data_IF_219789471996
#
_entry.id   IF_219789471996
#
_cell.length_a   1.000
_cell.length_b   1.000
_cell.length_c   1.000
_cell.angle_alpha   90.00
_cell.angle_beta   90.00
_cell.angle_gamma   90.00
#
_symmetry.space_group_name_H-M   'P 1'
#
loop_
_entity.id
_entity.type
_entity.pdbx_description
1 polymer ?
#
# COMPACT_ATOMS: atom_id res chain seq x y z
N UNK A 1 -10.51 34.21 8.37
CA UNK A 1 -9.25 35.38 8.66
C UNK A 1 -7.86 34.84 8.51
N UNK A 2 -7.29 35.96 7.92
CA UNK A 2 -6.04 36.55 7.53
C UNK A 2 -5.07 35.26 7.72
N UNK A 3 -4.99 35.15 6.22
CA UNK A 3 -3.19 35.58 5.89
C UNK A 3 -1.85 35.48 6.79
N UNK A 4 -0.63 35.00 6.71
CA UNK A 4 0.55 35.48 6.21
C UNK A 4 1.30 34.37 6.57
N UNK A 5 2.06 33.46 5.54
CA UNK A 5 3.09 34.31 4.33
C UNK A 5 4.30 34.48 5.13
N UNK A 6 5.67 33.93 4.68
CA UNK A 6 6.59 34.22 4.66
C UNK A 6 8.02 33.33 5.13
N UNK A 7 8.52 32.61 3.71
CA UNK A 7 9.69 33.36 3.45
C UNK A 7 11.35 32.63 4.49
N UNK A 8 12.19 31.28 3.41
CA UNK A 8 13.53 31.91 2.77
C UNK A 8 14.51 31.71 3.44
N UNK A 9 15.54 30.73 3.23
CA UNK A 9 16.75 30.73 2.62
C UNK A 9 17.93 29.79 3.71
N UNK A 10 18.49 29.05 2.87
CA UNK A 10 20.17 28.62 2.58
C UNK A 10 20.76 28.18 3.93
N UNK A 11 22.16 27.58 3.95
CA UNK A 11 22.66 27.42 1.91
C UNK A 11 23.60 25.60 2.86
N UNK A 12 24.02 25.19 1.29
CA UNK A 12 25.12 24.73 1.20
C UNK A 12 26.17 23.83 1.52
N UNK A 13 26.36 22.59 1.09
CA UNK A 13 27.36 21.47 1.55
C UNK A 13 27.20 20.57 0.44
N UNK A 14 28.36 20.59 -0.49
CA UNK A 14 28.79 19.89 -1.38
C UNK A 14 30.04 18.50 -1.13
N UNK A 15 30.04 17.90 -1.79
CA UNK A 15 30.74 17.07 -1.58
C UNK A 15 30.74 15.36 -2.83
N UNK A 16 30.95 15.96 -4.36
CA UNK A 16 31.26 14.47 -5.25
C UNK A 16 31.91 13.37 -4.82
N UNK A 17 31.82 12.04 -5.62
CA UNK A 17 32.48 11.43 -6.35
C UNK A 17 31.27 10.10 -6.75
N UNK A 18 32.06 10.07 -7.63
CA UNK A 18 31.61 8.83 -8.82
C UNK A 18 31.66 7.38 -8.31
N UNK A 19 31.02 6.85 -9.07
CA UNK A 19 31.52 5.50 -9.71
C UNK A 19 30.44 4.31 -9.57
N UNK A 20 30.03 3.65 -10.77
CA UNK A 20 29.73 1.54 -11.09
C UNK A 20 28.99 0.92 -10.62
N UNK A 21 28.08 0.73 -11.46
CA UNK A 21 26.75 0.09 -11.64
C UNK A 21 26.41 -1.82 -11.42
N UNK A 22 25.39 -1.67 -11.76
CA UNK A 22 24.79 -3.09 -12.03
C UNK A 22 24.36 -3.78 -10.44
N UNK A 23 23.29 -4.16 -10.02
CA UNK A 23 22.80 -4.84 -9.59
C UNK A 23 21.05 -5.42 -9.53
N UNK A 24 21.04 -6.54 -10.18
CA UNK A 24 19.56 -7.22 -10.62
C UNK A 24 19.04 -7.87 -9.46
N UNK A 25 17.82 -7.39 -8.51
CA UNK A 25 17.58 -7.64 -7.26
C UNK A 25 18.18 -8.44 -6.63
N UNK A 26 18.40 -8.09 -5.05
CA UNK A 26 18.87 -8.47 -3.80
C UNK A 26 18.63 -7.88 -2.56
N UNK A 27 17.98 -8.99 -1.62
CA UNK A 27 17.34 -8.32 -0.69
C UNK A 27 18.56 -8.07 0.39
N UNK A 28 19.07 -6.46 1.09
CA UNK A 28 20.19 -6.21 1.51
C UNK A 28 19.78 -5.45 2.76
N UNK A 29 19.88 -5.47 3.42
CA UNK A 29 20.48 -4.84 5.15
C UNK A 29 20.23 -3.19 5.16
N UNK A 30 20.20 -2.50 4.10
CA UNK A 30 19.46 -0.77 4.04
C UNK A 30 18.05 -0.17 3.97
N UNK A 31 17.77 0.52 5.01
CA UNK A 31 16.77 1.05 4.95
C UNK A 31 16.13 2.02 3.54
N UNK A 32 15.53 1.36 2.94
CA UNK A 32 14.96 2.03 1.58
C UNK A 32 14.81 3.07 1.60
N UNK A 33 15.13 4.11 1.27
CA UNK A 33 14.87 5.45 1.33
C UNK A 33 13.82 5.36 -0.13
N UNK A 34 12.72 6.47 1.03
CA UNK A 34 11.28 7.07 0.19
C UNK A 34 11.59 8.36 -0.57
N UNK A 35 11.18 8.68 -1.59
CA UNK A 35 10.86 9.71 -2.18
C UNK A 35 9.26 10.33 -2.79
N UNK A 36 8.58 11.11 -1.80
CA UNK A 36 6.96 10.97 -2.76
C UNK A 36 7.48 12.37 -3.04
N UNK A 37 5.93 12.39 -4.24
CA UNK A 37 5.76 13.74 -5.19
C UNK A 37 3.93 13.88 -5.13
N UNK A 38 3.87 14.86 -5.27
CA UNK A 38 2.23 14.88 -5.34
C UNK A 38 2.16 15.65 -6.85
N UNK A 39 1.14 15.19 -7.50
CA UNK A 39 0.49 15.99 -8.23
C UNK A 39 -1.26 16.40 -8.85
N UNK A 40 -1.61 17.26 -9.27
CA UNK A 40 -2.80 17.77 -9.20
C UNK A 40 -3.44 16.22 -9.93
N UNK A 41 -4.73 16.24 -9.50
CA UNK A 41 -5.59 15.02 -10.23
C UNK A 41 -6.02 15.29 -11.19
N UNK A 42 -5.69 14.18 -12.45
CA UNK A 42 -5.81 14.34 -13.67
C UNK A 42 -7.75 14.10 -13.79
N UNK A 43 -8.15 14.70 -14.15
CA UNK A 43 -10.22 14.63 -14.31
C UNK A 43 -10.17 14.15 -16.14
N UNK A 44 -9.58 13.26 -16.50
CA UNK A 44 -10.02 11.46 -17.44
C UNK A 44 -9.02 10.92 -17.58
N UNK A 45 -9.03 9.21 -17.79
CA UNK A 45 -9.21 8.22 -17.45
C UNK A 45 -7.40 8.94 -18.03
N UNK A 46 -7.35 8.65 -19.49
CA UNK A 46 -6.71 9.36 -20.39
C UNK A 46 -5.70 10.34 -20.00
N UNK A 47 -5.82 11.37 -19.62
CA UNK A 47 -4.71 11.99 -18.83
C UNK A 47 -4.45 11.36 -17.70
N UNK A 48 -5.13 10.49 -17.14
CA UNK A 48 -4.23 9.72 -15.58
C UNK A 48 -3.08 8.83 -15.81
N UNK A 49 -3.99 8.00 -17.26
CA UNK A 49 -2.79 7.39 -17.55
C UNK A 49 -1.49 7.93 -18.18
N UNK A 50 -1.24 8.41 -18.76
CA UNK A 50 -0.54 9.54 -19.52
C UNK A 50 0.39 10.20 -18.20
N UNK A 51 -0.08 10.33 -17.17
CA UNK A 51 0.43 11.21 -15.61
C UNK A 51 0.94 9.89 -14.90
N UNK A 52 0.24 8.79 -14.83
CA UNK A 52 0.73 7.60 -14.00
C UNK A 52 1.98 7.13 -15.07
N UNK A 53 2.31 7.22 -16.51
CA UNK A 53 3.25 6.80 -17.47
C UNK A 53 4.48 7.32 -17.23
N UNK A 54 4.03 9.03 -17.23
CA UNK A 54 5.18 9.99 -16.75
C UNK A 54 5.93 9.60 -15.30
N UNK A 55 5.45 9.33 -14.63
CA UNK A 55 5.83 9.38 -13.36
C UNK A 55 6.48 7.50 -13.58
N UNK A 56 5.97 6.92 -13.61
CA UNK A 56 6.41 5.30 -13.66
C UNK A 56 7.67 5.20 -14.63
N UNK A 57 7.74 6.20 -15.44
CA UNK A 57 8.87 6.12 -16.59
C UNK A 57 10.21 6.62 -15.35
N UNK A 58 9.63 7.22 -14.66
CA UNK A 58 10.88 8.06 -13.23
C UNK A 58 10.70 7.12 -12.51
N UNK A 59 10.54 6.27 -11.89
CA UNK A 59 10.22 5.30 -11.44
C UNK A 59 9.11 5.67 -9.95
N UNK A 60 8.76 6.24 -10.23
CA UNK A 60 7.56 6.57 -9.08
C UNK A 60 6.13 5.33 -9.13
N UNK A 61 5.47 5.03 -8.34
CA UNK A 61 4.64 4.04 -8.13
C UNK A 61 3.39 5.08 -7.59
N UNK A 62 2.29 5.11 -7.91
CA UNK A 62 1.47 5.71 -7.74
C UNK A 62 0.65 4.66 -6.78
N UNK A 63 0.47 5.82 -5.47
CA UNK A 63 -0.07 5.30 -4.09
C UNK A 63 -1.50 5.38 -3.70
N UNK A 64 -2.09 6.69 -4.50
CA UNK A 64 -3.53 6.75 -4.54
C UNK A 64 -3.56 8.17 -4.55
N UNK A 65 -5.33 8.62 -4.26
CA UNK A 65 -5.99 9.71 -4.05
C UNK A 65 -6.07 10.24 -2.60
N UNK A 66 -4.96 10.61 -1.62
CA UNK A 66 -5.35 10.92 -0.53
C UNK A 66 -6.27 12.65 -0.39
N UNK A 67 -7.55 12.60 0.26
CA UNK A 67 -7.72 13.53 0.58
C UNK A 67 -7.43 14.95 1.41
N UNK A 68 -7.12 15.94 1.02
CA UNK A 68 -6.15 17.33 2.23
C UNK A 68 -7.00 18.65 2.13
N UNK A 69 -7.67 18.98 3.29
CA UNK A 69 -8.39 20.13 3.48
C UNK A 69 -9.71 20.95 2.41
N UNK A 70 -10.19 19.63 1.32
CA UNK A 70 -11.25 20.50 0.31
C UNK A 70 -10.68 19.65 -0.87
N UNK A 71 -9.42 19.64 -1.19
CA UNK A 71 -8.45 19.10 -2.48
C UNK A 71 -7.92 17.39 -2.48
N UNK A 72 -8.21 16.91 -3.15
CA UNK A 72 -7.63 15.34 -3.32
C UNK A 72 -6.49 15.56 -4.38
N UNK A 73 -5.39 14.83 -4.25
CA UNK A 73 -3.83 14.84 -5.54
C UNK A 73 -3.49 13.76 -5.17
N UNK A 74 -2.81 13.57 -6.66
CA UNK A 74 -2.31 12.33 -6.85
C UNK A 74 -1.05 11.74 -6.04
N UNK A 75 -0.95 11.09 -5.41
CA UNK A 75 0.28 10.34 -4.99
C UNK A 75 0.82 9.56 -5.66
N UNK A 76 2.78 9.88 -4.99
CA UNK A 76 3.19 8.60 -5.98
C UNK A 76 4.58 8.24 -5.17
N UNK A 77 5.13 7.55 -5.43
CA UNK A 77 6.17 7.13 -4.10
C UNK A 77 7.27 6.47 -5.10
N UNK A 78 8.52 6.82 -5.03
CA UNK A 78 9.46 6.25 -5.40
C UNK A 78 10.43 5.25 -4.53
N UNK A 79 10.32 4.28 -3.90
CA UNK A 79 10.88 3.36 -3.15
C UNK A 79 11.60 1.90 -3.87
N UNK A 80 11.95 2.30 -5.09
CA UNK A 80 12.85 1.12 -5.79
C UNK A 80 13.38 2.08 -7.03
N UNK A 81 14.43 1.34 -7.33
CA UNK A 81 15.42 1.71 -8.57
C UNK A 81 14.75 1.18 -10.04
N UNK A 82 13.33 1.07 -9.85
CA UNK A 82 12.74 0.81 -10.94
C UNK A 82 11.64 1.53 -11.83
N UNK A 83 11.39 1.20 -13.43
CA UNK A 83 10.54 1.86 -13.81
C UNK A 83 9.20 1.07 -13.69
N UNK A 84 8.07 1.58 -14.04
CA UNK A 84 6.91 1.31 -13.65
C UNK A 84 6.04 1.73 -15.60
N UNK A 85 5.42 0.82 -16.00
CA UNK A 85 4.38 0.87 -17.39
C UNK A 85 2.72 0.67 -16.43
N UNK A 86 2.09 2.05 -17.02
CA UNK A 86 0.34 1.80 -16.44
C UNK A 86 -0.52 1.63 -17.72
N UNK A 87 -1.54 0.96 -17.17
CA UNK A 87 -2.64 0.56 -18.18
C UNK A 87 -3.85 1.39 -17.50
N UNK A 88 -4.61 2.12 -17.51
CA UNK A 88 -6.18 2.67 -17.24
C UNK A 88 -7.17 2.31 -17.75
N UNK A 89 -8.47 1.02 -17.37
CA UNK A 89 -9.49 0.89 -18.19
C UNK A 89 -10.70 0.86 -17.36
N UNK A 90 -11.57 1.06 -17.95
CA UNK A 90 -13.08 1.10 -17.39
C UNK A 90 -13.27 -0.02 -16.74
N UNK A 91 -13.92 0.96 -15.75
CA UNK A 91 -14.18 0.37 -14.36
C UNK A 91 -15.59 -0.94 -14.53
N UNK A 92 -15.13 -2.11 -14.65
CA UNK A 92 -16.35 -2.94 -14.41
C UNK A 92 -17.31 -2.77 -13.47
N UNK A 93 -18.46 -3.56 -14.19
CA UNK A 93 -20.05 -2.92 -12.92
C UNK A 93 -20.59 -4.69 -12.49
N UNK A 94 -19.72 -5.57 -13.14
CA UNK A 94 -19.92 -6.55 -12.42
C UNK A 94 -18.75 -7.26 -11.86
N UNK A 95 -19.01 -8.44 -10.21
CA UNK A 95 -17.69 -9.34 -10.21
C UNK A 95 -16.93 -10.12 -10.94
N UNK A 96 -17.76 -10.82 -11.89
CA UNK A 96 -17.28 -11.36 -12.99
C UNK A 96 -16.33 -10.88 -14.20
N UNK A 97 -17.18 -9.79 -14.36
CA UNK A 97 -16.17 -8.99 -15.26
C UNK A 97 -15.01 -8.48 -15.05
N UNK A 98 -15.10 -8.01 -13.95
CA UNK A 98 -13.46 -7.62 -12.87
C UNK A 98 -12.69 -8.28 -12.99
N UNK A 99 -13.40 -9.61 -12.72
CA UNK A 99 -12.37 -10.62 -12.45
C UNK A 99 -11.94 -11.20 -13.95
N UNK A 100 -12.14 -11.25 -14.81
CA UNK A 100 -11.89 -11.48 -16.26
C UNK A 100 -10.94 -10.15 -16.77
N UNK A 101 -11.62 -9.06 -16.53
CA UNK A 101 -10.25 -8.21 -16.52
C UNK A 101 -9.22 -7.99 -16.17
N UNK A 102 -9.28 -8.40 -14.76
CA UNK A 102 -7.90 -7.96 -13.60
C UNK A 102 -7.04 -9.43 -13.88
N UNK A 103 -7.72 -10.69 -14.16
CA UNK A 103 -6.70 -11.71 -14.94
C UNK A 103 -6.22 -11.79 -16.50
N UNK A 104 -6.88 -10.86 -16.94
CA UNK A 104 -6.44 -10.75 -18.86
C UNK A 104 -4.83 -9.69 -18.46
N UNK A 105 -5.11 -8.75 -17.41
CA UNK A 105 -3.88 -7.83 -17.11
C UNK A 105 -2.86 -8.75 -16.26
N UNK A 106 -3.19 -9.23 -15.47
CA UNK A 106 -2.19 -10.22 -14.56
C UNK A 106 -1.44 -11.06 -15.57
N UNK A 107 -1.64 -11.84 -16.88
CA UNK A 107 -0.96 -12.94 -17.58
C UNK A 107 -0.37 -11.94 -18.33
N UNK A 108 -0.48 -10.89 -18.40
CA UNK A 108 0.19 -9.32 -19.19
C UNK A 108 1.36 -8.77 -18.55
N UNK A 109 1.37 -9.46 -17.04
CA UNK A 109 2.52 -8.88 -16.14
C UNK A 109 1.99 -7.89 -15.03
N UNK A 110 0.35 -7.26 -15.88
CA UNK A 110 0.12 -6.16 -14.88
C UNK A 110 -0.53 -6.49 -13.21
N UNK A 111 -0.21 -5.86 -12.87
CA UNK A 111 -0.54 -6.02 -11.46
C UNK A 111 -1.75 -5.29 -11.17
N UNK A 112 -2.78 -5.27 -10.59
CA UNK A 112 -3.59 -4.91 -9.92
C UNK A 112 -3.01 -3.40 -8.75
N UNK A 113 -3.36 -2.13 -9.25
CA UNK A 113 -2.82 -1.22 -8.02
C UNK A 113 -3.89 -0.02 -7.52
N UNK A 114 -5.13 -0.03 -7.90
CA UNK A 114 -6.14 1.04 -7.48
C UNK A 114 -7.34 0.79 -8.52
N UNK A 115 -8.51 0.85 -8.19
CA UNK A 115 -9.64 1.25 -8.78
C UNK A 115 -10.18 2.77 -8.29
N UNK A 116 -10.67 3.52 -8.94
CA UNK A 116 -11.34 5.10 -9.12
C UNK A 116 -12.67 4.97 -10.01
N UNK A 117 -13.13 6.32 -9.95
CA UNK A 117 -14.43 6.54 -10.69
C UNK A 117 -13.53 7.18 -12.04
N UNK A 118 -11.85 7.06 -12.59
CA UNK A 118 -11.26 7.49 -13.53
C UNK A 118 -11.07 6.06 -14.24
N UNK A 119 -11.27 5.08 -13.33
CA UNK A 119 -10.95 3.57 -14.07
C UNK A 119 -10.04 2.69 -12.79
N UNK A 120 -9.85 1.30 -13.33
CA UNK A 120 -8.91 0.11 -12.70
C UNK A 120 -7.87 0.40 -13.23
N UNK A 121 -6.70 0.85 -12.67
CA UNK A 121 -5.09 1.08 -12.47
C UNK A 121 -4.85 -0.44 -12.06
N UNK A 122 -3.98 -0.04 -13.71
CA UNK A 122 -3.12 -1.34 -13.58
C UNK A 122 -1.79 -0.70 -13.62
N UNK A 123 -0.28 -1.97 -12.98
CA UNK A 123 0.94 -1.44 -12.92
C UNK A 123 1.64 -2.91 -13.29
N UNK A 124 2.52 -2.51 -14.39
CA UNK A 124 3.83 -3.43 -14.83
C UNK A 124 5.26 -2.82 -14.52
N UNK A 125 6.34 -3.88 -13.70
CA UNK A 125 7.44 -3.45 -13.72
C UNK A 125 8.29 -3.92 -15.26
N UNK A 126 8.69 -2.54 -15.90
CA UNK A 126 8.96 -2.80 -16.99
C UNK A 126 9.92 -3.66 -17.88
N UNK A 127 10.46 -4.26 -17.46
CA UNK A 127 11.36 -5.17 -17.42
C UNK A 127 10.92 -6.89 -16.94
N UNK A 128 9.66 -6.50 -16.03
CA UNK A 128 9.35 -7.90 -15.18
C UNK A 128 8.89 -9.08 -16.04
N UNK A 129 9.05 -10.09 -15.99
CA UNK A 129 8.72 -11.19 -16.30
C UNK A 129 7.72 -12.08 -15.29
N UNK A 130 7.24 -11.09 -14.37
CA UNK A 130 6.18 -11.66 -13.35
C UNK A 130 4.70 -11.87 -14.08
N UNK A 131 4.18 -12.77 -13.78
CA UNK A 131 2.55 -12.93 -13.86
C UNK A 131 1.52 -12.71 -12.81
N UNK A 132 0.57 -12.47 -12.80
CA UNK A 132 -0.46 -12.41 -11.85
C UNK A 132 -1.68 -13.64 -11.86
N UNK A 133 -2.27 -14.07 -11.07
CA UNK A 133 -3.80 -15.18 -11.55
C UNK A 133 -4.41 -14.36 -10.18
N UNK A 134 -5.50 -14.15 -10.54
CA UNK A 134 -6.84 -13.70 -10.03
C UNK A 134 -8.15 -15.17 -9.40
N UNK A 135 -8.03 -14.51 -8.11
CA UNK A 135 -9.85 -15.37 -8.22
C UNK A 135 -10.63 -14.39 -6.97
N UNK A 136 -11.87 -14.82 -7.23
CA UNK A 136 -12.53 -13.62 -6.64
C UNK A 136 -13.33 -15.24 -5.95
N UNK A 137 -13.37 -14.97 -4.37
CA UNK A 137 -14.83 -15.55 -3.64
C UNK A 137 -15.47 -14.81 -2.96
N UNK A 138 -17.17 -15.61 -3.36
CA UNK A 138 -17.92 -15.03 -2.78
C UNK A 138 -18.02 -14.85 -1.14
N UNK A 139 -17.99 -13.41 -0.52
CA UNK A 139 -18.16 -12.97 0.42
C UNK A 139 -19.11 -12.38 0.95
N UNK A 140 -19.58 -12.89 2.52
CA UNK A 140 -20.64 -12.16 3.05
C UNK A 140 -20.20 -10.71 3.85
N UNK A 141 -20.92 -9.90 3.82
CA UNK A 141 -20.08 -8.60 4.45
C UNK A 141 -19.70 -8.95 5.87
N UNK A 142 -18.34 -8.66 6.17
CA UNK A 142 -17.19 -9.23 7.20
C UNK A 142 -18.26 -9.06 8.50
N UNK A 143 -19.20 -7.98 8.88
CA UNK A 143 -19.61 -7.84 9.89
C UNK A 143 -20.91 -8.95 10.51
N UNK A 144 -20.87 -9.89 9.06
CA UNK A 144 -21.35 -11.21 9.60
C UNK A 144 -20.72 -12.35 9.95
N UNK A 145 -19.49 -11.97 9.55
CA UNK A 145 -18.42 -13.20 9.71
C UNK A 145 -17.95 -13.72 11.17
N UNK A 146 -17.81 -14.90 11.63
CA UNK A 146 -16.73 -14.52 13.32
C UNK A 146 -15.39 -14.65 12.66
N UNK A 147 -14.83 -14.02 13.36
CA UNK A 147 -12.87 -13.33 12.91
C UNK A 147 -12.02 -15.16 12.40
N UNK A 148 -12.47 -15.77 13.44
CA UNK A 148 -11.69 -16.79 13.65
C UNK A 148 -12.27 -17.73 11.63
N UNK A 149 -13.21 -17.37 11.65
CA UNK A 149 -13.18 -18.14 10.10
C UNK A 149 -12.72 -17.23 9.12
N UNK A 150 -12.66 -16.03 9.66
CA UNK A 150 -11.63 -15.14 8.29
C UNK A 150 -10.39 -15.76 8.11
N UNK A 151 -10.04 -15.63 9.72
CA UNK A 151 -8.30 -16.10 9.68
C UNK A 151 -7.83 -17.57 8.83
N UNK A 152 -9.12 -18.26 9.34
CA UNK A 152 -8.98 -19.76 8.67
C UNK A 152 -8.93 -20.03 7.45
N UNK A 153 -9.60 -19.30 6.54
CA UNK A 153 -10.12 -19.24 5.40
C UNK A 153 -8.53 -18.73 4.43
N UNK A 154 -8.44 -17.08 4.80
CA UNK A 154 -7.58 -16.13 4.48
C UNK A 154 -6.15 -17.25 4.69
N UNK A 155 -6.16 -17.92 5.77
CA UNK A 155 -4.83 -19.12 5.65
C UNK A 155 -4.66 -19.65 5.19
N UNK A 156 -5.51 -20.43 4.73
CA UNK A 156 -5.39 -22.02 3.91
C UNK A 156 -5.49 -21.76 2.87
N UNK A 157 -5.73 -20.79 2.12
CA UNK A 157 -5.71 -19.47 0.97
C UNK A 157 -4.19 -19.03 1.17
N UNK A 158 -3.44 -18.94 1.78
CA UNK A 158 -2.01 -18.31 2.34
C UNK A 158 -0.68 -19.15 1.85
N UNK A 159 -1.19 -20.35 2.90
CA UNK A 159 -0.65 -21.68 2.14
C UNK A 159 -0.98 -22.20 1.21
N UNK A 160 -1.65 -21.94 0.27
CA UNK A 160 -1.23 -22.16 -1.14
C UNK A 160 -1.02 -21.01 -2.20
N UNK A 161 -0.54 -20.16 -1.26
CA UNK A 161 0.18 -18.53 -1.92
C UNK A 161 -0.57 -17.98 -2.67
N UNK A 162 -2.01 -17.95 -2.40
CA UNK A 162 -3.07 -16.78 -2.24
C UNK A 162 -2.83 -15.90 -1.26
N UNK A 163 -2.79 -14.63 -1.82
CA UNK A 163 -2.83 -13.24 -1.07
C UNK A 163 -4.33 -12.31 -0.97
N UNK A 164 -4.92 -12.27 -0.30
CA UNK A 164 -6.04 -11.12 -0.01
C UNK A 164 -5.77 -10.05 -0.80
N UNK A 165 -6.29 -9.73 -1.88
CA UNK A 165 -5.35 -8.32 -2.43
C UNK A 165 -6.76 -7.27 -1.54
N UNK A 166 -7.70 -7.45 -2.14
CA UNK A 166 -8.65 -6.13 -1.87
C UNK A 166 -9.91 -7.50 -1.28
N UNK A 167 -11.15 -6.60 -0.26
CA UNK A 167 -12.27 -7.09 -0.24
C UNK A 167 -13.06 -6.03 -1.07
N UNK A 168 -13.93 -6.16 -2.12
CA UNK A 168 -15.26 -5.69 -2.80
C UNK A 168 -16.18 -5.57 -3.02
N UNK A 169 -16.81 -4.64 -3.29
CA UNK A 169 -18.54 -5.11 -3.53
C UNK A 169 -18.66 -4.25 -4.81
N UNK A 170 -19.12 -5.22 -6.09
CA UNK A 170 -19.29 -4.53 -7.61
C UNK A 170 -21.25 -5.06 -8.23
N UNK A 171 -21.48 -4.61 -8.42
CA UNK A 171 -23.41 -4.71 -8.69
C UNK A 171 -23.84 -5.63 -7.72
N UNK A 172 -23.71 -4.74 -6.28
CA UNK A 172 -24.60 -5.10 -5.26
C UNK A 172 -23.85 -6.83 -4.35
N UNK A 173 -22.44 -7.22 -5.14
CA UNK A 173 -22.34 -8.29 -4.69
C UNK A 173 -20.81 -8.13 -4.09
N UNK A 174 -21.00 -8.96 -2.64
CA UNK A 174 -19.66 -8.60 -1.53
C UNK A 174 -18.47 -10.10 -2.47
N UNK A 175 -16.93 -9.81 -2.27
CA UNK A 175 -15.93 -10.82 -2.51
C UNK A 175 -15.00 -10.72 -2.13
N UNK A 176 -14.04 -11.44 -2.06
CA UNK A 176 -12.62 -11.10 -1.55
C UNK A 176 -12.00 -11.50 -2.53
N UNK A 177 -11.20 -10.67 -3.38
CA UNK A 177 -10.71 -10.70 -4.67
C UNK A 177 -8.64 -11.01 -3.86
N UNK A 178 -8.22 -12.71 -4.20
CA UNK A 178 -7.38 -13.22 -4.28
C UNK A 178 -6.33 -12.82 -5.34
N UNK A 179 -5.17 -13.01 -5.02
CA UNK A 179 -3.91 -12.69 -5.89
C UNK A 179 -3.07 -13.60 -5.34
N UNK A 180 -2.23 -14.48 -6.58
CA UNK A 180 -1.21 -15.12 -7.01
C UNK A 180 -0.23 -14.63 -7.61
N UNK A 181 1.06 -14.48 -7.43
CA UNK A 181 1.83 -14.11 -8.07
C UNK A 181 2.82 -15.78 -8.63
N UNK A 182 3.08 -15.22 -10.06
CA UNK A 182 4.42 -16.38 -10.38
C UNK A 182 5.71 -16.27 -9.43
N UNK A 183 5.86 -15.71 -9.26
CA UNK A 183 7.23 -15.54 -7.72
C UNK A 183 6.09 -16.66 -6.03
N UNK A 184 7.15 -17.55 -5.76
CA UNK A 184 6.71 -18.22 -4.64
C UNK A 184 6.48 -17.59 -3.68
N UNK A 185 5.24 -17.32 -3.24
CA UNK A 185 4.88 -16.83 -2.01
C UNK A 185 3.83 -17.29 -1.06
N UNK A 186 4.21 -16.93 0.33
CA UNK A 186 3.35 -17.96 1.12
C UNK A 186 2.80 -16.55 2.46
N UNK A 187 1.43 -16.69 2.61
CA UNK A 187 0.84 -15.50 3.73
C UNK A 187 0.31 -16.02 4.88
N UNK A 188 0.12 -15.46 6.08
CA UNK A 188 -0.33 -15.79 7.27
C UNK A 188 -1.65 -14.27 7.29
N UNK A 189 -2.42 -14.64 7.86
CA UNK A 189 -3.03 -13.10 8.67
C UNK A 189 -3.44 -13.58 9.76
N UNK A 190 -3.75 -13.12 10.66
CA UNK A 190 -4.20 -12.89 12.11
C UNK A 190 -4.75 -11.69 12.66
N UNK A 191 -5.96 -11.63 13.34
CA UNK A 191 -6.57 -10.70 14.11
C UNK A 191 -6.49 -10.26 15.38
N UNK A 192 -6.66 -9.05 15.88
CA UNK A 192 -6.43 -8.55 17.50
C UNK A 192 -7.30 -7.20 17.75
N UNK A 193 -8.08 -7.78 18.62
CA UNK A 193 -8.66 -6.05 19.03
C UNK A 193 -8.32 -4.84 18.90
N UNK A 194 -9.06 -4.12 18.61
CA UNK A 194 -8.72 -2.17 18.87
C UNK A 194 -8.09 -2.38 20.60
N UNK A 195 -6.87 -1.78 21.09
CA UNK A 195 -6.78 -0.98 22.01
C UNK A 195 -7.74 0.06 22.65
N UNK A 196 -7.99 -0.11 23.76
CA UNK A 196 -8.10 1.26 23.99
C UNK A 196 -7.61 2.53 24.19
N UNK A 197 -6.43 2.60 24.23
CA UNK A 197 -5.46 4.05 23.87
C UNK A 197 -4.48 3.96 22.56
N UNK A 198 -3.92 5.04 22.14
CA UNK A 198 -3.34 5.35 21.25
C UNK A 198 -2.04 4.34 21.46
N UNK A 199 -1.28 4.64 22.79
CA UNK A 199 -0.14 3.87 23.39
C UNK A 199 -0.10 2.62 23.25
N UNK A 200 -1.44 2.20 23.57
CA UNK A 200 -1.43 0.34 23.72
C UNK A 200 -1.95 0.15 22.59
N UNK A 201 -2.15 0.85 21.46
CA UNK A 201 -2.47 0.27 19.84
C UNK A 201 -0.95 0.37 19.13
N UNK A 202 -0.40 1.01 19.53
CA UNK A 202 0.77 1.57 19.12
C UNK A 202 2.01 0.08 19.20
N UNK A 203 2.02 -0.09 20.63
CA UNK A 203 2.62 -1.15 21.54
C UNK A 203 2.15 -2.51 20.60
N UNK A 204 0.69 -2.85 20.26
CA UNK A 204 -0.01 -3.68 19.51
C UNK A 204 0.61 -4.13 18.12
N UNK A 205 0.70 -2.72 17.35
CA UNK A 205 1.73 -2.69 16.17
C UNK A 205 3.09 -2.86 15.67
N UNK A 206 3.87 -2.59 17.53
CA UNK A 206 5.38 -3.04 17.20
C UNK A 206 5.20 -4.61 17.63
N UNK A 207 4.37 -5.53 18.97
CA UNK A 207 4.17 -6.30 19.03
C UNK A 207 4.76 -7.46 17.66
N UNK A 208 3.04 -7.26 16.97
CA UNK A 208 2.90 -7.90 15.72
C UNK A 208 4.38 -7.62 14.54
N UNK A 209 4.54 -6.46 14.61
CA UNK A 209 5.56 -6.02 13.62
C UNK A 209 6.92 -6.78 13.78
N UNK A 210 7.02 -6.71 15.07
CA UNK A 210 8.34 -7.80 15.81
C UNK A 210 8.49 -9.10 15.23
N UNK A 211 6.77 -9.31 15.01
CA UNK A 211 6.69 -10.89 14.48
C UNK A 211 6.42 -11.28 13.35
N UNK A 212 6.87 -10.37 12.65
CA UNK A 212 6.82 -10.12 10.96
C UNK A 212 5.37 -9.67 10.89
N UNK A 213 4.82 -9.31 11.15
CA UNK A 213 2.96 -9.10 10.79
C UNK A 213 3.22 -7.57 10.49
N UNK A 214 2.73 -7.39 9.46
CA UNK A 214 2.46 -5.99 9.15
C UNK A 214 0.99 -5.75 9.22
N UNK A 215 0.69 -4.49 9.48
CA UNK A 215 -0.83 -4.00 9.55
C UNK A 215 -1.46 -3.98 8.12
N UNK A 216 -2.77 -4.50 8.30
CA UNK A 216 -3.66 -3.90 6.98
C UNK A 216 -4.49 -2.65 6.97
N UNK A 217 -4.83 -3.00 8.28
CA UNK A 217 -6.60 -2.07 8.56
C UNK A 217 -7.28 -2.84 9.62
N UNK A 218 -8.38 -2.07 9.86
CA UNK A 218 -9.40 -2.48 10.74
C UNK A 218 -10.56 -3.13 10.24
N UNK A 219 -11.10 -4.55 10.35
CA UNK A 219 -12.30 -4.88 9.69
C UNK A 219 -13.19 -5.29 10.97
N UNK A 220 -14.48 -5.10 10.18
CA UNK A 220 -15.61 -5.15 11.26
C UNK A 220 -16.34 -6.95 10.97
N UNK A 221 -15.95 -7.77 12.04
CA UNK A 221 -16.33 -9.10 12.17
C UNK A 221 -17.89 -8.99 12.93
N UNK A 222 -18.18 -10.49 13.29
CA UNK A 222 -19.43 -10.71 13.97
C UNK A 222 -19.18 -10.50 15.37
N UNK A 223 -18.01 -10.70 15.81
CA UNK A 223 -17.07 -10.86 17.30
C UNK A 223 -16.61 -9.14 17.33
N UNK A 224 -17.18 -8.00 16.59
CA UNK A 224 -16.66 -6.53 16.80
C UNK A 224 -15.53 -6.36 15.93
N UNK A 225 -15.33 -5.33 16.09
CA UNK A 225 -13.64 -4.44 15.37
C UNK A 225 -12.78 -5.03 15.66
N UNK A 226 -11.73 -5.46 14.63
CA UNK A 226 -10.57 -5.98 14.76
C UNK A 226 -9.85 -5.61 13.88
N UNK A 227 -8.30 -5.41 13.98
CA UNK A 227 -7.03 -4.97 13.62
C UNK A 227 -6.79 -6.39 13.03
N UNK A 228 -6.69 -6.46 11.50
CA UNK A 228 -5.89 -7.39 10.92
C UNK A 228 -4.57 -7.34 10.16
N UNK A 229 -3.54 -8.11 10.14
CA UNK A 229 -2.49 -8.49 10.22
C UNK A 229 -2.07 -9.06 9.40
N UNK A 230 -0.47 -8.54 8.44
CA UNK A 230 -0.17 -9.35 7.68
C UNK A 230 0.91 -10.71 7.42
N UNK A 231 1.73 -11.52 7.67
CA UNK A 231 2.79 -11.89 7.44
C UNK A 231 3.10 -12.55 5.78
N UNK A 232 4.17 -12.27 5.23
CA UNK A 232 4.81 -13.11 4.52
C UNK A 232 5.59 -14.78 5.10
N UNK A 233 5.14 -15.70 4.95
CA UNK A 233 5.83 -16.81 5.76
C UNK A 233 6.37 -17.08 4.89
N UNK A 234 7.44 -16.63 3.88
CA UNK A 234 8.32 -17.35 3.07
C UNK A 234 9.71 -17.36 3.65
N UNK A 235 10.21 -17.93 2.95
CA UNK A 235 11.98 -18.02 3.70
C UNK A 235 12.52 -17.04 3.87
N UNK A 236 12.48 -16.33 2.67
CA UNK A 236 13.01 -15.14 2.65
C UNK A 236 12.55 -13.97 3.32
N UNK A 237 11.52 -14.05 3.90
CA UNK A 237 10.80 -12.68 4.92
C UNK A 237 10.72 -13.41 6.60
N UNK A 238 11.59 -14.80 6.51
CA UNK A 238 11.55 -15.42 7.45
C UNK A 238 11.99 -14.54 9.31
N UNK A 239 12.87 -13.27 8.98
CA UNK A 239 13.23 -12.32 9.70
C UNK A 239 12.76 -10.99 9.30
N UNK A 240 11.44 -10.60 8.95
CA UNK A 240 11.32 -9.27 8.54
C UNK A 240 10.44 -8.89 9.78
N UNK A 241 10.76 -7.69 9.59
CA UNK A 241 10.14 -7.07 11.04
C UNK A 241 9.47 -5.72 10.72
N UNK A 242 8.54 -4.96 11.12
CA UNK A 242 8.09 -3.66 11.17
C UNK A 242 8.07 -3.18 12.11
N UNK A 243 8.08 -1.59 11.96
CA UNK A 243 7.76 -1.01 13.34
C UNK A 243 7.45 0.64 12.56
N UNK A 244 6.32 1.01 13.46
CA UNK A 244 5.34 2.02 13.40
C UNK A 244 5.63 3.20 13.99
N UNK A 245 5.46 4.12 13.26
CA UNK A 245 5.69 6.31 13.54
C UNK A 245 4.17 6.62 13.79
N UNK A 246 3.75 7.04 14.52
CA UNK A 246 2.53 8.36 14.26
C UNK A 246 3.12 9.42 14.99
N UNK A 247 2.32 10.17 13.82
CA UNK A 247 3.29 11.88 13.49
C UNK A 247 1.92 12.42 14.26
N UNK A 248 2.01 13.40 14.23
CA UNK A 248 0.89 15.09 13.85
C UNK A 248 0.32 15.28 12.59
N UNK A 249 -1.34 14.37 12.62
CA UNK A 249 -2.11 14.89 11.12
C UNK A 249 -1.22 16.17 10.36
N UNK A 250 -1.25 15.90 9.26
CA UNK A 250 -1.37 17.15 8.50
C UNK A 250 -2.52 17.02 7.51
N UNK A 251 -2.88 18.53 7.27
CA UNK A 251 -3.96 19.02 6.54
C UNK A 251 -4.26 19.39 4.89
N UNK A 252 -2.18 19.61 4.62
CA UNK A 252 -2.23 19.50 2.99
C UNK A 252 -1.50 18.52 2.53
N UNK A 253 -1.64 18.49 1.08
CA UNK A 253 -0.80 17.81 0.23
C UNK A 253 0.48 18.09 0.63
N UNK A 254 0.77 19.06 0.30
CA UNK A 254 2.34 20.12 0.19
C UNK A 254 3.15 19.23 1.93
N UNK A 255 2.22 19.85 2.66
CA UNK A 255 2.63 19.13 4.13
C UNK A 255 3.29 17.91 4.41
N UNK A 256 1.94 17.22 3.69
CA UNK A 256 2.36 15.73 3.63
C UNK A 256 3.51 14.79 3.10
N UNK A 257 3.80 15.27 1.69
CA UNK A 257 4.91 15.51 1.35
C UNK A 257 6.23 15.89 1.50
N UNK A 258 6.38 17.15 2.46
CA UNK A 258 7.14 17.80 3.36
C UNK A 258 7.68 16.59 4.23
N UNK A 259 6.44 15.89 5.28
CA UNK A 259 6.41 15.25 6.34
C UNK A 259 7.75 13.73 5.59
N UNK A 260 6.53 12.98 4.82
CA UNK A 260 6.75 11.80 4.15
C UNK A 260 8.39 11.93 3.32
N UNK A 261 8.88 12.74 2.90
CA UNK A 261 10.14 13.02 2.27
C UNK A 261 11.01 12.95 3.57
N UNK A 262 10.65 13.59 4.71
CA UNK A 262 11.24 13.53 5.90
C UNK A 262 11.37 12.29 6.50
N UNK A 263 10.39 11.48 6.66
CA UNK A 263 10.23 10.15 6.81
C UNK A 263 10.80 8.99 6.50
N UNK A 264 11.03 9.45 5.00
CA UNK A 264 11.40 8.53 3.66
C UNK A 264 12.76 8.76 3.40
N UNK A 265 13.61 9.75 4.41
CA UNK A 265 15.00 9.64 4.29
C UNK A 265 15.47 9.03 5.40
N UNK A 266 14.88 8.84 6.47
CA UNK A 266 14.96 8.11 7.16
C UNK A 266 14.50 6.60 6.92
N UNK A 267 14.07 6.32 5.79
CA UNK A 267 13.70 4.88 5.59
C UNK A 267 11.97 4.25 5.46
N UNK A 268 11.24 5.49 6.65
CA UNK A 268 9.74 5.22 6.77
C UNK A 268 9.11 5.77 5.72
N UNK A 269 8.76 4.52 5.25
CA UNK A 269 7.53 4.59 4.24
C UNK A 269 6.03 4.92 4.93
N UNK A 270 5.23 5.95 4.24
CA UNK A 270 4.01 6.07 4.83
C UNK A 270 3.22 5.03 4.73
N UNK A 271 2.33 4.28 5.72
CA UNK A 271 1.44 3.52 5.81
C UNK A 271 -0.12 4.25 5.30
N UNK A 272 -0.39 5.68 5.66
CA UNK A 272 -1.37 6.76 5.09
C UNK A 272 -2.05 7.36 6.71
N UNK A 273 -3.22 7.62 6.50
CA UNK A 273 -3.95 8.56 7.91
C UNK A 273 -4.53 7.43 8.67
N UNK A 274 -4.67 7.48 10.39
CA UNK A 274 -5.57 7.08 10.86
C UNK A 274 -6.24 7.44 12.07
N UNK A 275 -7.06 7.34 12.15
CA UNK A 275 -7.63 7.35 13.17
C UNK A 275 -7.11 6.53 14.44
N UNK A 276 -7.25 6.65 15.57
CA UNK A 276 -6.08 5.83 16.89
C UNK A 276 -7.37 5.85 17.81
N UNK A 277 -7.33 4.85 18.48
CA UNK A 277 -7.99 5.09 19.76
C UNK A 277 -7.61 6.65 21.06
N UNK A 278 -9.45 7.04 20.82
CA UNK A 278 -8.82 8.15 21.63
C UNK A 278 -9.68 9.46 20.43
N UNK A 279 -9.54 8.94 19.25
CA UNK A 279 -10.02 9.88 18.63
C UNK A 279 -9.57 11.30 17.68
N UNK A 280 -7.73 10.22 17.50
CA UNK A 280 -6.88 11.38 17.27
C UNK A 280 -5.99 10.71 15.82
N UNK A 281 -6.50 11.35 15.17
CA UNK A 281 -5.76 11.13 13.62
C UNK A 281 -4.53 11.58 14.03
N UNK A 282 -3.75 10.66 13.26
CA UNK A 282 -2.14 10.65 12.91
C UNK A 282 -1.72 9.97 11.48
N UNK A 283 -0.59 10.50 10.90
CA UNK A 283 -0.24 10.06 9.81
C UNK A 283 0.65 9.02 10.57
N UNK A 284 0.76 8.12 10.08
CA UNK A 284 1.20 7.03 10.08
C UNK A 284 2.36 6.49 9.59
N UNK A 285 3.50 5.47 9.73
CA UNK A 285 4.82 5.54 8.94
C UNK A 285 5.24 4.15 9.51
N UNK A 286 5.53 3.41 8.34
CA UNK A 286 6.15 1.79 8.66
C UNK A 286 7.40 2.08 8.39
N UNK A 287 8.83 1.06 9.23
CA UNK A 287 10.08 0.89 8.69
C UNK A 287 9.86 -0.81 8.75
N UNK A 288 10.32 -0.96 7.44
CA UNK A 288 10.30 -2.72 7.29
C UNK A 288 12.00 -2.75 7.19
N UNK A 289 12.18 -3.66 7.94
CA UNK A 289 13.85 -4.08 8.13
C UNK A 289 14.01 -6.02 7.77
N UNK A 290 14.85 -6.28 6.93
CA UNK A 290 15.04 -7.88 6.56
C UNK A 290 13.40 -8.28 5.57
N UNK A 291 13.01 -7.50 5.02
CA UNK A 291 11.71 -7.40 4.13
C UNK A 291 12.01 -7.87 2.85
N UNK A 292 11.50 -8.71 2.08
CA UNK A 292 11.44 -8.49 0.82
C UNK A 292 9.53 -9.22 0.02
N UNK A 293 9.34 -8.12 -1.22
CA UNK A 293 8.33 -8.62 -2.05
C UNK A 293 7.42 -7.18 -1.31
N UNK A 294 5.83 -7.43 -1.85
CA UNK A 294 4.85 -6.53 -1.57
C UNK A 294 4.66 -6.18 0.03
N UNK A 295 4.50 -6.93 1.13
CA UNK A 295 4.38 -6.49 2.24
C UNK A 295 5.77 -5.60 2.42
N UNK A 296 6.47 -5.23 2.12
CA UNK A 296 7.65 -4.16 2.25
C UNK A 296 7.53 -2.46 1.84
N UNK A 297 7.21 -2.93 0.74
CA UNK A 297 6.64 -2.04 -0.21
C UNK A 297 5.56 -0.55 0.13
N UNK A 298 5.30 0.52 0.18
CA UNK A 298 4.17 1.91 0.51
C UNK A 298 3.08 1.04 0.28
N UNK A 299 1.80 0.94 0.83
CA UNK A 299 0.86 0.57 0.18
C UNK A 299 0.38 1.92 0.06
N UNK A 300 -1.20 2.10 -0.69
CA UNK A 300 -2.12 3.18 -1.37
C UNK A 300 -2.26 3.24 0.17
N UNK A 301 -3.01 4.58 0.88
CA UNK A 301 -3.56 4.97 1.78
C UNK A 301 -4.50 3.94 2.81
N UNK A 302 -4.24 2.70 3.79
CA UNK A 302 -5.04 1.84 3.54
C UNK A 302 -6.48 2.58 4.34
N UNK A 303 -7.12 2.66 3.52
CA UNK A 303 -8.43 3.70 3.94
C UNK A 303 -9.14 4.27 2.41
N UNK A 304 -9.70 3.14 2.14
CA UNK A 304 -10.94 3.11 1.71
C UNK A 304 -11.54 2.37 2.40
#
# INVERSE_FOLDING_TARGET
>A
MVVCLAAVLAACGGGDDAGDGGDTGNGGTGSRVHRYVELATASTAANFQAQLNVQGALGYRYVGLPGYGGASRSLFVNDASVAYTYEVLVSPTTATAFVAQVTAQGVRGFRLASYDDRGVVYRKVTNSTETFTYEAVDSVPHGGLPSGTYVATVNARGAAGWRLHSELVMGGVYFDLYEKSSTPATYAVRVEEVAATESSQMARFDVNGQAGYRMRGIHVFADGNLWVFEASTTAANAKATFRYFAYPLVTSAAELVTQANTQGASGRGLEGQLNLPGGVARDLYFLATDCSGVLCDVRGPSGQ
#
